data_IF_183777187900
#
_entry.id   IF_183777187900
#
_cell.length_a   1.000
_cell.length_b   1.000
_cell.length_c   1.000
_cell.angle_alpha   90.00
_cell.angle_beta   90.00
_cell.angle_gamma   90.00
#
_symmetry.space_group_name_H-M   'P 1'
#
loop_
_entity.id
_entity.type
_entity.pdbx_description
1 polymer ?
#
# COMPACT_ATOMS: atom_id res chain seq x y z
N UNK A 1 -24.02 21.12 36.47
CA UNK A 1 -25.56 20.85 35.80
C UNK A 1 -26.15 20.66 35.01
N UNK A 2 -26.10 20.48 33.23
CA UNK A 2 -26.40 20.58 32.28
C UNK A 2 -27.36 21.67 32.36
N UNK A 3 -26.86 21.94 31.07
CA UNK A 3 -28.04 22.32 30.00
C UNK A 3 -28.17 22.90 28.38
N UNK A 4 -27.55 22.60 27.56
CA UNK A 4 -28.51 22.84 25.96
C UNK A 4 -28.52 24.10 25.88
N UNK A 5 -27.89 24.23 24.63
CA UNK A 5 -28.48 25.46 23.76
C UNK A 5 -28.74 24.55 22.28
N UNK A 6 -30.62 25.06 22.25
CA UNK A 6 -31.11 24.63 20.88
C UNK A 6 -30.40 25.74 20.07
N UNK A 7 -30.34 25.58 18.73
CA UNK A 7 -30.29 26.24 17.19
C UNK A 7 -31.53 25.80 16.64
N UNK A 8 -32.87 26.50 16.48
CA UNK A 8 -33.90 26.54 15.62
C UNK A 8 -33.26 26.80 13.98
N UNK A 9 -33.55 26.43 13.54
CA UNK A 9 -33.17 27.06 11.44
C UNK A 9 -34.69 27.22 10.72
N UNK A 10 -34.91 28.56 10.91
CA UNK A 10 -35.79 29.47 10.36
C UNK A 10 -36.05 29.37 8.39
N UNK A 11 -36.48 29.15 7.87
CA UNK A 11 -36.71 28.69 6.61
C UNK A 11 -38.02 29.52 5.93
N UNK A 12 -37.62 30.41 5.43
CA UNK A 12 -38.75 31.28 4.70
C UNK A 12 -39.00 30.94 3.23
N UNK A 13 -40.50 30.54 3.17
CA UNK A 13 -41.11 30.20 2.00
C UNK A 13 -42.14 31.69 1.01
N UNK A 14 -41.30 32.22 -0.16
CA UNK A 14 -42.35 32.96 -1.04
C UNK A 14 -43.13 31.69 -1.98
N UNK A 15 -44.33 32.77 -1.99
CA UNK A 15 -45.68 32.12 -2.50
C UNK A 15 -45.74 32.30 -4.28
N UNK A 16 -45.65 31.73 -5.33
CA UNK A 16 -46.14 32.17 -6.69
C UNK A 16 -47.10 31.38 -7.27
N UNK A 17 -48.07 31.66 -7.57
CA UNK A 17 -49.18 30.90 -8.00
C UNK A 17 -49.62 31.05 -9.31
N UNK A 18 -50.38 30.06 -10.29
CA UNK A 18 -50.93 30.10 -11.42
C UNK A 18 -50.50 29.50 -12.24
N UNK A 19 -51.61 28.42 -13.28
CA UNK A 19 -52.62 28.16 -13.84
C UNK A 19 -53.43 27.84 -14.21
N UNK A 20 -54.38 26.22 -14.62
CA UNK A 20 -54.99 25.92 -15.98
C UNK A 20 -54.78 25.35 -16.75
N UNK A 21 -55.35 24.01 -17.10
CA UNK A 21 -56.38 23.75 -18.48
C UNK A 21 -56.23 22.13 -18.85
N UNK A 22 -57.20 21.36 -19.20
CA UNK A 22 -57.94 20.42 -20.14
C UNK A 22 -57.54 19.47 -20.87
N UNK A 23 -57.73 18.32 -21.33
CA UNK A 23 -59.34 17.57 -21.13
C UNK A 23 -59.05 16.07 -21.80
N UNK A 24 -59.93 15.35 -22.00
CA UNK A 24 -60.38 14.37 -22.97
C UNK A 24 -60.04 12.96 -22.67
N UNK A 25 -60.89 11.74 -22.52
CA UNK A 25 -60.96 11.20 -23.18
C UNK A 25 -61.13 9.43 -23.13
N UNK A 26 -62.52 8.96 -22.75
CA UNK A 26 -62.83 7.50 -22.72
C UNK A 26 -62.92 6.25 -22.81
N UNK A 27 -62.96 5.12 -21.99
CA UNK A 27 -63.02 3.45 -22.82
C UNK A 27 -64.31 2.69 -21.51
N UNK A 28 -65.46 2.69 -22.18
CA UNK A 28 -66.22 1.47 -21.53
C UNK A 28 -65.45 0.17 -21.61
N UNK A 29 -65.80 -0.81 -20.89
CA UNK A 29 -66.03 -2.27 -20.78
C UNK A 29 -65.49 -3.41 -19.37
N UNK A 30 -66.82 -3.37 -18.88
CA UNK A 30 -66.92 -4.99 -18.20
C UNK A 30 -66.03 -5.98 -18.66
N UNK A 31 -66.04 -7.13 -17.58
CA UNK A 31 -66.60 -7.21 -15.93
C UNK A 31 -66.28 -8.93 -15.91
N UNK A 32 -65.04 -9.20 -14.60
CA UNK A 32 -65.77 -10.60 -14.25
C UNK A 32 -65.25 -10.70 -12.55
N UNK A 33 -65.87 -10.00 -11.61
CA UNK A 33 -66.16 -10.98 -10.50
C UNK A 33 -64.93 -11.91 -9.75
N UNK A 34 -64.47 -11.33 -8.97
CA UNK A 34 -64.85 -11.97 -6.93
C UNK A 34 -64.58 -10.91 -5.99
N UNK A 35 -65.67 -10.31 -5.75
CA UNK A 35 -65.72 -9.57 -4.51
C UNK A 35 -65.91 -10.24 -3.28
N UNK A 36 -64.68 -8.98 -2.27
CA UNK A 36 -65.39 -8.89 -0.76
C UNK A 36 -64.76 -7.52 -0.21
N UNK A 37 -65.96 -6.66 0.06
CA UNK A 37 -65.80 -5.22 0.57
C UNK A 37 -64.70 -4.86 1.27
N UNK A 38 -64.25 -3.84 0.62
CA UNK A 38 -64.36 -2.27 1.53
C UNK A 38 -64.49 -2.07 2.70
N UNK A 39 -63.10 -1.15 2.87
CA UNK A 39 -63.33 -0.21 4.27
C UNK A 39 -61.93 0.38 3.26
N UNK A 40 -62.26 1.64 2.24
CA UNK A 40 -61.38 2.66 1.97
C UNK A 40 -61.19 3.45 2.11
N UNK A 41 -60.88 4.28 3.06
CA UNK A 41 -60.75 5.94 3.10
C UNK A 41 -59.70 6.50 2.71
N UNK A 42 -59.30 7.80 1.83
CA UNK A 42 -58.37 8.30 1.64
C UNK A 42 -56.83 7.79 1.62
N UNK A 43 -56.61 7.46 0.32
CA UNK A 43 -55.38 8.56 -0.09
C UNK A 43 -54.32 8.85 0.59
N UNK A 44 -52.84 7.90 0.23
CA UNK A 44 -51.65 7.89 0.67
C UNK A 44 -50.56 7.25 -0.22
N UNK A 45 -50.39 7.56 -1.76
CA UNK A 45 -49.30 7.40 -2.53
C UNK A 45 -48.35 8.38 -2.83
N UNK A 46 -47.79 8.36 -2.09
CA UNK A 46 -45.92 9.28 -2.71
C UNK A 46 -45.30 9.29 -1.05
N UNK A 47 -44.77 8.24 -0.82
CA UNK A 47 -43.49 8.44 -0.05
C UNK A 47 -42.97 8.00 -0.66
N UNK A 48 -42.12 8.72 -2.13
CA UNK A 48 -40.97 7.79 -2.40
C UNK A 48 -39.49 8.46 -1.32
N UNK A 49 -38.93 7.24 -1.47
CA UNK A 49 -37.49 7.47 -1.74
C UNK A 49 -36.59 8.48 -1.46
N UNK A 50 -36.24 8.62 0.02
CA UNK A 50 -35.96 9.75 0.43
C UNK A 50 -34.80 10.17 1.87
N UNK A 51 -34.45 8.71 1.97
CA UNK A 51 -33.42 8.55 3.29
C UNK A 51 -31.98 7.82 3.03
N UNK A 52 -32.07 7.46 1.91
CA UNK A 52 -30.53 7.07 1.04
C UNK A 52 -29.69 7.66 0.29
N UNK A 53 -30.22 9.27 0.78
CA UNK A 53 -29.40 9.98 -0.01
C UNK A 53 -28.19 11.25 0.41
N UNK A 54 -27.98 10.88 1.76
CA UNK A 54 -27.03 11.30 2.95
C UNK A 54 -26.14 9.72 3.46
N UNK A 55 -25.94 8.71 2.77
CA UNK A 55 -24.86 7.89 2.63
C UNK A 55 -24.27 8.56 2.06
N UNK A 56 -22.76 8.93 2.45
CA UNK A 56 -21.52 9.09 1.59
C UNK A 56 -21.09 7.98 1.26
N UNK A 57 -21.20 7.66 -0.29
CA UNK A 57 -20.51 6.40 -1.02
C UNK A 57 -19.57 5.85 -0.64
N UNK A 58 -19.04 4.64 0.30
CA UNK A 58 -17.92 3.94 -0.07
C UNK A 58 -16.65 5.22 0.80
N UNK A 59 -16.55 5.44 1.62
CA UNK A 59 -15.52 6.09 2.63
C UNK A 59 -14.73 4.41 2.44
N UNK A 60 -13.58 4.23 1.81
CA UNK A 60 -12.18 3.56 1.78
C UNK A 60 -11.95 3.87 2.98
N UNK A 61 -12.32 3.07 4.05
CA UNK A 61 -11.32 3.13 5.29
C UNK A 61 -10.13 2.35 5.26
N UNK A 62 -9.02 2.91 4.98
CA UNK A 62 -7.42 2.79 4.76
C UNK A 62 -7.13 1.93 5.32
N UNK A 63 -7.30 1.95 7.31
CA UNK A 63 -7.20 1.58 7.94
C UNK A 63 -8.21 0.69 8.90
N UNK A 64 -8.54 -0.58 9.66
CA UNK A 64 -9.24 -0.89 10.22
C UNK A 64 -9.71 -0.68 11.63
N UNK A 65 -10.78 -0.99 11.72
CA UNK A 65 -11.31 -0.01 13.60
C UNK A 65 -10.18 -0.64 14.56
N UNK A 66 -10.17 -2.07 14.64
CA UNK A 66 -9.03 -1.67 16.09
C UNK A 66 -7.59 -2.36 15.31
N UNK A 67 -6.59 -2.10 16.14
CA UNK A 67 -4.95 -1.91 15.77
C UNK A 67 -4.88 -3.42 15.97
N UNK A 68 -4.02 -4.42 15.21
CA UNK A 68 -4.02 -5.59 14.66
C UNK A 68 -3.79 -6.09 16.17
N UNK A 69 -3.93 -7.68 16.82
CA UNK A 69 -4.29 -8.28 17.65
C UNK A 69 -4.23 -7.31 19.05
N UNK A 70 -5.02 -6.47 18.83
CA UNK A 70 -5.66 -5.68 20.09
C UNK A 70 -6.94 -5.41 20.02
N UNK A 71 -7.47 -5.08 21.01
CA UNK A 71 -9.24 -4.42 21.27
C UNK A 71 -9.13 -3.11 21.16
N UNK A 72 -7.42 -2.43 20.99
CA UNK A 72 -7.50 -0.97 21.07
C UNK A 72 -7.81 -0.02 19.42
N UNK A 73 -9.05 0.63 19.57
CA UNK A 73 -9.69 0.81 18.69
C UNK A 73 -9.18 2.73 18.42
N UNK A 74 -9.04 2.49 16.80
CA UNK A 74 -8.78 3.46 15.98
C UNK A 74 -9.38 4.93 16.31
N UNK A 75 -9.01 6.21 16.39
CA UNK A 75 -9.70 7.01 16.65
C UNK A 75 -10.32 7.11 14.88
N UNK A 76 -11.19 7.83 14.60
CA UNK A 76 -12.31 7.67 13.23
C UNK A 76 -11.24 9.30 12.97
N UNK A 77 -11.00 8.84 11.65
CA UNK A 77 -10.16 9.78 10.98
C UNK A 77 -10.81 10.82 9.40
N UNK A 78 -12.06 11.19 9.79
CA UNK A 78 -12.62 11.76 8.30
C UNK A 78 -10.95 11.96 7.06
N UNK A 79 -11.44 11.44 5.85
CA UNK A 79 -9.59 11.80 4.87
C UNK A 79 -9.90 13.17 4.89
N UNK A 80 -10.64 14.46 4.74
CA UNK A 80 -11.24 15.78 4.85
C UNK A 80 -9.95 16.38 5.94
N UNK A 81 -9.55 15.87 7.18
CA UNK A 81 -8.86 15.92 8.56
C UNK A 81 -7.36 14.94 8.30
N UNK A 82 -7.35 14.19 7.71
CA UNK A 82 -6.70 12.82 7.83
C UNK A 82 -4.90 13.61 7.97
N UNK A 83 -4.67 14.69 7.08
CA UNK A 83 -3.51 15.73 6.72
C UNK A 83 -3.00 16.52 7.74
N UNK A 84 -1.89 16.37 8.40
CA UNK A 84 -1.06 16.80 9.58
C UNK A 84 -1.29 18.33 9.62
N UNK A 85 -1.79 18.87 8.41
CA UNK A 85 -1.99 20.55 8.05
C UNK A 85 -3.32 21.20 8.52
N UNK A 86 -4.38 19.84 8.41
CA UNK A 86 -5.38 20.29 8.88
C UNK A 86 -5.83 20.65 10.77
N UNK A 87 -5.81 21.29 11.09
CA UNK A 87 -6.23 21.34 12.68
C UNK A 87 -7.15 20.95 12.53
N UNK A 88 -7.17 19.44 13.98
CA UNK A 88 -8.06 18.58 14.61
C UNK A 88 -8.05 19.07 15.98
N UNK A 89 -8.70 19.59 16.81
CA UNK A 89 -8.78 20.39 18.23
C UNK A 89 -9.07 19.28 18.92
N UNK A 90 -9.67 18.25 18.94
CA UNK A 90 -9.99 17.24 19.67
C UNK A 90 -9.08 16.22 19.13
N UNK A 91 -8.16 16.11 18.10
CA UNK A 91 -7.87 14.25 17.65
C UNK A 91 -6.48 14.20 18.96
N UNK A 92 -6.65 13.41 19.97
CA UNK A 92 -6.13 12.38 21.07
C UNK A 92 -6.03 11.19 20.60
N UNK A 93 -5.63 10.57 19.55
CA UNK A 93 -5.54 9.12 19.04
C UNK A 93 -5.36 8.62 20.60
N UNK A 94 -5.41 7.01 20.77
CA UNK A 94 -4.96 6.19 21.56
C UNK A 94 -3.23 6.01 21.53
N UNK A 95 -2.42 5.95 22.47
CA UNK A 95 -0.89 5.70 22.40
C UNK A 95 -0.65 4.86 22.99
N UNK A 96 -0.16 3.66 21.80
CA UNK A 96 0.12 2.30 21.62
C UNK A 96 1.34 2.41 21.33
N UNK A 97 2.18 1.58 22.07
CA UNK A 97 3.24 1.12 21.70
C UNK A 97 3.88 -0.90 22.48
N UNK A 98 4.60 -1.64 21.44
CA UNK A 98 4.71 -2.54 21.74
C UNK A 98 6.27 -2.67 20.82
N UNK A 99 6.99 -3.79 21.38
CA UNK A 99 7.83 -4.05 21.02
C UNK A 99 7.49 -5.72 20.54
N UNK A 100 7.97 -6.53 19.24
CA UNK A 100 7.75 -7.40 18.44
C UNK A 100 8.76 -8.08 19.08
N UNK A 101 8.31 -9.66 19.81
CA UNK A 101 9.06 -10.86 20.09
C UNK A 101 10.41 -10.77 18.86
N UNK A 102 11.31 -10.91 19.90
CA UNK A 102 12.86 -11.48 18.88
C UNK A 102 13.40 -9.90 18.27
N UNK A 103 12.69 -8.86 18.66
CA UNK A 103 12.98 -7.78 17.68
C UNK A 103 14.08 -6.80 19.26
N UNK A 104 14.71 -6.17 18.34
CA UNK A 104 15.37 -5.13 19.23
C UNK A 104 15.12 -3.69 18.71
N UNK A 105 13.62 -3.07 19.88
CA UNK A 105 12.81 -2.09 18.93
C UNK A 105 13.89 -0.96 19.94
N UNK A 106 13.39 0.56 18.96
CA UNK A 106 13.88 1.26 19.36
C UNK A 106 13.20 1.28 21.10
N UNK A 107 13.84 2.78 21.64
CA UNK A 107 13.19 3.16 22.96
C UNK A 107 11.79 3.73 22.83
N UNK A 108 10.85 3.88 23.83
CA UNK A 108 9.73 3.97 24.18
C UNK A 108 10.03 5.77 24.01
N UNK A 109 10.65 6.82 24.77
CA UNK A 109 11.53 7.51 24.59
C UNK A 109 12.41 8.14 23.16
N UNK A 110 12.07 8.77 22.03
CA UNK A 110 12.69 9.09 21.07
C UNK A 110 13.68 10.18 20.93
N UNK A 111 13.95 10.68 22.37
CA UNK A 111 15.50 11.43 22.52
C UNK A 111 16.67 10.62 21.90
N UNK A 112 17.35 11.49 21.26
CA UNK A 112 18.46 10.83 20.43
C UNK A 112 18.64 9.98 19.48
N UNK A 113 17.45 9.38 18.93
CA UNK A 113 17.36 9.33 17.25
C UNK A 113 17.27 10.04 16.46
N UNK A 114 18.10 9.70 15.71
CA UNK A 114 18.94 10.13 14.45
C UNK A 114 17.81 9.87 13.49
N UNK A 115 16.36 10.78 13.46
CA UNK A 115 15.40 11.26 12.25
C UNK A 115 16.11 11.65 10.85
N UNK A 116 15.33 11.25 9.58
CA UNK A 116 15.95 11.33 8.46
C UNK A 116 17.44 11.16 8.08
N UNK A 117 17.68 10.05 8.83
CA UNK A 117 19.47 9.93 8.13
C UNK A 117 19.61 8.55 8.59
N UNK A 118 21.17 8.24 8.72
CA UNK A 118 21.76 6.90 8.87
C UNK A 118 21.63 6.95 9.69
N UNK A 119 20.88 5.96 10.95
CA UNK A 119 21.11 6.06 12.60
C UNK A 119 21.40 4.37 12.87
N UNK A 120 23.39 4.49 12.67
CA UNK A 120 23.99 3.19 13.08
C UNK A 120 24.03 1.88 11.81
N UNK A 121 23.05 1.05 12.16
CA UNK A 121 22.55 -0.19 11.28
C UNK A 121 21.38 0.02 10.66
N UNK A 122 20.32 1.13 11.15
CA UNK A 122 18.99 1.76 10.91
C UNK A 122 19.25 2.80 9.40
N UNK A 123 18.46 2.31 8.50
CA UNK A 123 18.05 3.63 7.42
C UNK A 123 16.86 4.54 7.95
N UNK A 124 17.09 5.43 8.28
CA UNK A 124 15.46 5.82 9.21
C UNK A 124 15.10 7.18 8.11
N UNK A 125 15.30 7.25 6.67
CA UNK A 125 15.15 7.83 5.51
C UNK A 125 13.70 7.60 5.15
N UNK A 126 13.07 8.55 4.60
CA UNK A 126 12.04 7.85 3.70
C UNK A 126 12.07 8.20 2.34
N UNK A 127 11.04 6.59 1.65
CA UNK A 127 10.95 7.11 0.22
C UNK A 127 9.99 7.78 -0.44
N UNK A 128 8.91 8.27 -0.03
CA UNK A 128 7.79 8.86 0.26
C UNK A 128 8.22 10.43 0.04
N UNK A 129 8.95 11.02 0.27
CA UNK A 129 9.11 12.35 0.27
C UNK A 129 10.59 13.12 0.37
N UNK A 130 11.07 13.77 0.38
CA UNK A 130 12.44 14.10 1.09
C UNK A 130 12.89 14.13 2.54
N UNK A 131 11.98 14.26 2.91
CA UNK A 131 11.73 14.09 4.95
C UNK A 131 10.57 14.08 5.58
N UNK A 132 10.49 13.48 6.28
CA UNK A 132 8.96 13.35 7.02
C UNK A 132 9.64 14.52 8.27
N UNK A 133 8.24 14.68 8.34
CA UNK A 133 8.35 15.84 10.07
C UNK A 133 8.36 15.21 10.95
N UNK A 134 9.16 16.12 12.16
CA UNK A 134 9.14 15.71 13.68
C UNK A 134 7.98 16.84 14.13
N UNK A 135 7.33 16.07 15.04
CA UNK A 135 5.84 16.58 15.87
C UNK A 135 6.98 17.16 17.19
N UNK A 136 6.26 18.23 17.58
CA UNK A 136 6.50 19.00 19.06
C UNK A 136 6.80 18.00 20.00
N UNK A 137 6.38 16.80 20.02
CA UNK A 137 6.52 15.66 20.96
C UNK A 137 7.93 14.89 20.51
N UNK A 138 8.20 15.11 19.92
CA UNK A 138 9.70 14.70 19.03
C UNK A 138 9.64 13.36 18.29
N UNK A 139 8.44 13.12 17.95
CA UNK A 139 7.92 11.90 17.61
C UNK A 139 7.75 12.05 15.94
N UNK A 140 8.36 11.24 15.04
CA UNK A 140 7.65 11.23 13.51
C UNK A 140 6.41 11.35 12.81
N UNK A 141 5.93 12.61 12.31
CA UNK A 141 4.79 12.30 11.73
C UNK A 141 4.86 11.53 10.48
N UNK A 142 4.20 10.98 10.30
CA UNK A 142 3.31 9.79 9.22
C UNK A 142 3.09 10.75 7.96
N UNK A 143 3.62 10.13 6.85
CA UNK A 143 3.81 10.72 5.70
C UNK A 143 2.19 11.44 5.04
N UNK A 144 1.90 9.84 4.96
CA UNK A 144 0.33 9.85 4.82
C UNK A 144 -0.37 10.75 5.34
N UNK A 145 -0.77 11.14 6.76
CA UNK A 145 -0.75 11.48 7.66
C UNK A 145 -1.48 10.59 9.05
N UNK A 146 -2.90 11.63 9.85
CA UNK A 146 -3.10 11.01 11.17
C UNK A 146 -3.93 9.26 10.56
N UNK A 147 -3.64 8.74 11.72
CA UNK A 147 -4.30 7.45 11.16
C UNK A 147 -4.98 6.54 12.48
N UNK A 148 -5.47 7.51 12.89
CA UNK A 148 -6.18 7.41 14.61
C UNK A 148 -5.37 6.55 15.62
N UNK A 149 -4.17 6.45 15.34
CA UNK A 149 -3.22 5.66 16.72
C UNK A 149 -1.92 6.46 16.87
N UNK A 150 -1.55 6.67 17.68
CA UNK A 150 -0.04 7.47 18.36
C UNK A 150 0.73 6.65 18.49
N UNK A 151 1.96 6.47 18.66
CA UNK A 151 3.07 5.51 19.07
C UNK A 151 3.33 5.01 18.26
N UNK A 152 4.30 4.13 18.72
CA UNK A 152 4.70 2.76 17.22
C UNK A 152 3.90 2.05 17.10
N UNK A 153 2.63 1.38 17.80
CA UNK A 153 2.16 0.44 17.62
C UNK A 153 3.03 -1.07 18.17
N UNK A 154 3.22 -1.92 17.25
CA UNK A 154 3.68 -3.32 17.00
C UNK A 154 4.55 -2.94 16.38
N UNK A 155 5.29 -1.92 15.46
CA UNK A 155 6.30 -1.84 14.64
C UNK A 155 7.61 -1.45 15.76
N UNK A 156 8.58 -2.06 15.26
CA UNK A 156 9.86 -1.85 15.74
C UNK A 156 10.73 -0.86 16.08
N UNK A 157 10.32 0.62 14.89
CA UNK A 157 11.21 1.73 14.95
C UNK A 157 10.48 2.82 15.03
N UNK A 158 10.70 3.82 15.55
CA UNK A 158 9.71 4.96 15.17
C UNK A 158 10.32 5.52 13.53
N UNK A 159 8.87 6.28 13.11
CA UNK A 159 9.01 6.81 11.70
C UNK A 159 9.08 5.09 10.56
N UNK A 160 10.06 4.98 9.64
CA UNK A 160 9.97 3.87 8.18
C UNK A 160 10.38 3.24 9.09
N UNK A 161 9.66 1.77 8.73
CA UNK A 161 10.21 0.71 8.85
C UNK A 161 10.56 -0.21 7.64
N UNK A 162 11.10 -0.25 7.10
CA UNK A 162 11.37 -0.70 5.76
C UNK A 162 11.33 -2.13 5.52
N UNK A 163 10.48 -2.46 4.42
CA UNK A 163 10.30 -3.96 4.28
C UNK A 163 10.77 -4.29 2.85
N UNK A 164 10.96 -5.43 2.41
CA UNK A 164 11.94 -5.63 1.40
C UNK A 164 10.99 -7.02 0.55
N UNK A 165 10.64 -7.04 -0.74
CA UNK A 165 10.37 -8.25 -1.32
C UNK A 165 11.79 -8.08 -2.85
N UNK A 166 11.90 -9.31 -2.98
CA UNK A 166 12.86 -9.65 -4.21
C UNK A 166 12.06 -10.77 -4.95
N UNK A 167 11.74 -10.21 -6.33
CA UNK A 167 11.04 -11.37 -7.28
C UNK A 167 12.42 -11.80 -7.97
N UNK A 168 12.30 -12.88 -7.90
CA UNK A 168 13.77 -13.78 -8.76
C UNK A 168 13.21 -14.26 -9.79
N UNK A 169 13.60 -14.10 -10.87
CA UNK A 169 13.37 -15.47 -12.50
C UNK A 169 14.43 -15.74 -13.01
N UNK A 170 14.51 -16.50 -13.49
CA UNK A 170 15.15 -17.53 -14.38
C UNK A 170 15.13 -18.11 -16.03
N UNK A 171 15.36 -17.91 -16.99
CA UNK A 171 15.03 -18.62 -18.12
C UNK A 171 14.38 -17.51 -19.20
N UNK A 172 14.61 -18.30 -20.19
CA UNK A 172 14.11 -16.67 -21.43
C UNK A 172 12.38 -17.11 -21.62
N UNK A 173 12.83 -18.46 -22.22
CA UNK A 173 11.69 -19.26 -23.16
C UNK A 173 10.43 -19.50 -21.87
N UNK A 174 11.42 -20.17 -21.03
CA UNK A 174 10.10 -21.11 -19.99
C UNK A 174 10.61 -20.37 -18.61
N UNK A 175 10.25 -19.13 -18.45
CA UNK A 175 10.62 -18.37 -17.54
C UNK A 175 9.62 -18.47 -15.93
N UNK A 176 10.69 -19.36 -15.14
CA UNK A 176 10.49 -19.81 -13.63
C UNK A 176 10.53 -18.57 -12.75
N UNK A 177 9.72 -18.62 -11.59
CA UNK A 177 9.93 -17.94 -10.62
C UNK A 177 10.44 -18.91 -9.27
N UNK A 178 11.01 -17.67 -8.19
CA UNK A 178 11.25 -18.69 -7.08
C UNK A 178 10.05 -17.72 -6.22
N UNK A 179 9.36 -19.06 -5.66
CA UNK A 179 8.14 -18.64 -5.06
C UNK A 179 8.15 -19.62 -3.52
N UNK A 180 7.25 -18.66 -2.67
CA UNK A 180 6.81 -19.18 -1.75
C UNK A 180 5.83 -19.61 -1.64
N UNK A 181 5.40 -21.11 -0.99
CA UNK A 181 4.17 -21.79 -1.22
C UNK A 181 3.91 -21.98 0.48
N UNK A 182 2.84 -21.55 1.17
CA UNK A 182 2.39 -22.28 2.42
C UNK A 182 0.87 -23.32 2.10
N UNK A 183 1.32 -24.61 3.04
CA UNK A 183 0.68 -25.84 2.80
C UNK A 183 -1.27 -25.30 3.52
N UNK A 184 -1.19 -23.97 4.16
CA UNK A 184 -2.01 -24.07 5.04
C UNK A 184 -3.48 -22.81 4.41
N UNK A 185 -2.68 -22.23 3.21
CA UNK A 185 -3.60 -21.25 1.90
C UNK A 185 -3.90 -21.97 0.83
N UNK A 186 -5.11 -22.26 0.27
CA UNK A 186 -5.13 -22.75 -0.88
C UNK A 186 -5.34 -21.97 -1.95
N UNK A 187 -4.88 -20.29 -1.57
CA UNK A 187 -5.13 -18.74 -1.96
C UNK A 187 -3.97 -18.56 -2.22
N UNK A 188 -2.72 -18.41 -2.41
CA UNK A 188 -1.52 -17.86 -2.34
C UNK A 188 -1.47 -16.31 -2.76
N UNK A 189 -2.12 -15.38 -1.87
CA UNK A 189 -2.14 -13.81 -2.09
C UNK A 189 -1.18 -13.12 -2.86
N UNK A 190 0.14 -13.73 -2.00
CA UNK A 190 0.96 -13.19 -2.98
C UNK A 190 2.47 -14.09 -2.99
N UNK A 191 2.94 -15.04 -3.57
CA UNK A 191 3.75 -15.87 -3.71
C UNK A 191 5.23 -15.23 -3.54
N UNK A 192 5.09 -14.49 -2.68
CA UNK A 192 6.96 -13.72 -2.50
C UNK A 192 6.93 -13.42 -0.85
N UNK A 193 7.93 -13.30 -0.73
CA UNK A 193 8.38 -13.36 1.09
C UNK A 193 8.50 -11.68 1.18
N UNK A 194 8.15 -11.09 2.01
CA UNK A 194 8.25 -9.61 2.15
C UNK A 194 8.65 -9.77 3.68
N UNK A 195 10.21 -9.37 3.96
CA UNK A 195 10.36 -9.25 5.24
C UNK A 195 10.85 -7.87 5.75
N UNK A 196 10.78 -7.26 6.73
CA UNK A 196 11.90 -6.25 7.42
C UNK A 196 13.08 -6.39 7.42
N UNK A 197 13.68 -4.97 7.02
CA UNK A 197 15.11 -5.05 6.65
C UNK A 197 15.83 -3.63 7.46
N UNK A 198 16.86 -3.85 7.39
CA UNK A 198 17.36 -2.41 8.16
C UNK A 198 18.12 -1.22 7.20
N UNK A 199 18.87 -2.07 6.06
CA UNK A 199 18.80 -1.23 5.10
C UNK A 199 18.60 -1.30 3.43
N UNK A 200 17.21 -1.45 2.88
CA UNK A 200 16.88 -1.61 1.87
C UNK A 200 17.17 -1.35 0.68
N UNK A 201 18.32 -0.08 0.70
CA UNK A 201 18.93 0.41 -0.30
C UNK A 201 20.60 -0.40 -0.77
N UNK A 202 20.74 -1.50 0.59
CA UNK A 202 22.18 -2.07 0.41
C UNK A 202 22.39 -3.48 0.17
N UNK A 203 20.91 -4.12 0.16
CA UNK A 203 21.05 -5.30 -0.27
C UNK A 203 20.07 -5.54 -1.29
N UNK A 204 19.81 -6.89 -1.33
CA UNK A 204 19.31 -7.20 -2.88
C UNK A 204 17.96 -8.46 -2.43
N UNK A 205 18.28 -8.93 -1.41
CA UNK A 205 17.55 -10.31 -1.10
C UNK A 205 16.87 -9.57 0.24
N UNK A 206 15.39 -10.10 0.78
CA UNK A 206 14.96 -10.47 2.24
C UNK A 206 16.09 -10.93 3.20
N UNK A 207 15.94 -11.19 4.65
CA UNK A 207 17.26 -12.34 5.21
C UNK A 207 17.00 -13.90 4.98
N UNK A 208 15.88 -14.11 4.62
CA UNK A 208 15.17 -15.38 4.71
C UNK A 208 15.91 -15.90 3.29
N UNK A 209 15.38 -15.20 2.01
CA UNK A 209 15.81 -15.21 0.98
C UNK A 209 17.52 -15.15 0.60
N UNK A 210 17.72 -14.81 1.06
CA UNK A 210 19.55 -14.19 1.26
C UNK A 210 19.88 -15.28 1.81
N UNK A 211 19.86 -15.87 2.93
CA UNK A 211 20.35 -17.08 3.85
C UNK A 211 19.96 -18.62 2.54
N UNK A 212 18.71 -18.90 2.23
CA UNK A 212 18.94 -19.15 0.72
C UNK A 212 19.34 -19.55 -0.18
N UNK A 213 19.49 -18.40 -0.73
CA UNK A 213 20.61 -18.27 -2.62
C UNK A 213 21.83 -17.72 -1.95
N UNK A 214 22.15 -17.17 -0.65
CA UNK A 214 23.85 -17.60 -0.83
C UNK A 214 24.02 -18.70 0.26
N UNK A 215 23.37 -19.54 0.96
CA UNK A 215 23.57 -20.83 1.12
C UNK A 215 23.66 -22.06 0.07
N UNK A 216 23.35 -22.46 -0.96
CA UNK A 216 23.07 -22.57 -1.70
C UNK A 216 24.29 -22.60 -3.07
N UNK A 217 24.36 -21.13 -2.89
CA UNK A 217 25.68 -20.81 -4.00
C UNK A 217 26.81 -21.22 -3.22
N UNK A 218 27.21 -21.15 -1.88
CA UNK A 218 28.20 -21.16 -1.36
C UNK A 218 29.01 -22.70 -1.25
N UNK A 219 28.27 -23.49 -1.73
CA UNK A 219 28.11 -24.97 -1.87
C UNK A 219 28.87 -25.26 -2.98
N UNK A 220 28.76 -24.62 -4.07
CA UNK A 220 29.00 -24.50 -5.42
C UNK A 220 30.14 -23.15 -6.05
N UNK A 221 30.00 -22.17 -5.78
CA UNK A 221 30.96 -20.81 -6.10
C UNK A 221 31.83 -20.74 -4.88
N UNK A 222 32.89 -20.21 -5.24
CA UNK A 222 34.27 -19.43 -4.09
C UNK A 222 33.54 -17.84 -3.98
N UNK A 223 34.18 -17.59 -2.59
CA UNK A 223 33.10 -16.29 -2.44
C UNK A 223 33.21 -14.61 -2.92
N UNK A 224 34.55 -15.09 -3.73
CA UNK A 224 34.56 -13.81 -4.93
C UNK A 224 33.93 -13.91 -6.30
N UNK A 225 33.16 -14.99 -6.56
CA UNK A 225 32.50 -15.04 -7.67
C UNK A 225 30.99 -15.13 -7.10
N UNK A 226 30.53 -14.98 -5.64
CA UNK A 226 29.40 -14.83 -5.17
C UNK A 226 29.40 -13.33 -4.91
N UNK A 227 30.45 -12.97 -4.32
CA UNK A 227 30.27 -11.33 -4.27
C UNK A 227 30.50 -10.63 -5.37
N UNK A 228 30.77 -10.97 -6.89
CA UNK A 228 30.46 -10.57 -7.79
C UNK A 228 29.22 -10.51 -8.89
N UNK A 229 28.38 -11.98 -8.61
CA UNK A 229 27.08 -12.17 -8.32
C UNK A 229 26.01 -11.11 -7.65
N UNK A 230 26.68 -10.86 -6.42
CA UNK A 230 25.77 -9.80 -5.71
C UNK A 230 25.84 -8.60 -6.11
N UNK A 231 26.72 -7.90 -6.65
CA UNK A 231 27.32 -6.55 -7.14
C UNK A 231 26.38 -6.34 -8.41
N UNK A 232 26.85 -7.62 -9.12
CA UNK A 232 25.59 -7.87 -10.75
C UNK A 232 24.08 -7.78 -10.04
N UNK A 233 23.66 -8.29 -9.46
CA UNK A 233 22.05 -8.36 -8.83
C UNK A 233 21.98 -6.63 -8.42
N UNK A 234 23.26 -6.42 -7.40
CA UNK A 234 22.51 -4.73 -7.10
C UNK A 234 22.52 -4.10 -8.17
N UNK A 235 23.40 -4.07 -9.24
CA UNK A 235 23.45 -2.90 -10.44
C UNK A 235 22.29 -3.09 -11.35
N UNK A 236 21.58 -4.42 -11.92
CA UNK A 236 20.96 -5.28 -12.83
C UNK A 236 19.77 -5.19 -12.39
N UNK A 237 19.32 -5.21 -10.85
CA UNK A 237 17.74 -5.24 -10.47
C UNK A 237 17.15 -4.28 -10.76
N UNK A 238 16.21 -4.84 -11.01
CA UNK A 238 15.21 -3.38 -11.47
C UNK A 238 14.06 -3.11 -9.96
N UNK A 239 14.31 -1.70 -9.50
CA UNK A 239 13.31 -1.24 -8.49
C UNK A 239 11.75 -1.21 -8.83
N UNK A 240 10.91 -2.28 -9.43
CA UNK A 240 9.52 -2.45 -9.46
C UNK A 240 8.72 -1.39 -8.57
N UNK A 241 9.32 -1.06 -7.45
CA UNK A 241 7.94 -0.12 -6.03
C UNK A 241 9.44 0.40 -5.06
N UNK A 242 8.75 1.46 -4.46
CA UNK A 242 9.88 1.64 -3.86
C UNK A 242 8.86 2.98 -2.82
N UNK A 243 8.29 3.08 -1.78
CA UNK A 243 7.57 3.96 -1.19
C UNK A 243 6.61 3.37 0.38
N UNK A 244 5.68 3.90 0.46
CA UNK A 244 4.71 4.11 1.57
C UNK A 244 4.01 2.63 1.27
N UNK A 245 3.92 1.85 2.02
CA UNK A 245 3.32 0.78 2.05
C UNK A 245 2.34 0.40 3.48
N UNK A 246 1.09 0.09 2.69
CA UNK A 246 -0.28 0.34 3.56
C UNK A 246 -0.25 -1.34 4.36
N UNK A 247 -0.01 -1.23 5.53
CA UNK A 247 0.25 -1.75 6.10
C UNK A 247 -0.57 -1.84 7.84
N UNK A 248 -1.53 -2.69 8.42
CA UNK A 248 -2.96 -2.00 9.52
C UNK A 248 -2.33 -1.95 10.76
N UNK A 249 -0.41 -2.26 10.65
CA UNK A 249 0.11 -1.82 11.61
C UNK A 249 0.45 -0.15 11.68
N UNK A 250 0.64 0.35 10.76
CA UNK A 250 0.84 1.67 10.64
C UNK A 250 -0.13 2.56 11.27
N UNK A 251 0.84 3.82 12.27
CA UNK A 251 0.65 4.93 13.00
C UNK A 251 0.95 5.77 12.33
N UNK A 252 0.50 6.98 13.40
CA UNK A 252 0.57 8.59 13.51
C UNK A 252 2.47 8.54 13.18
N UNK A 253 3.21 7.77 13.72
CA UNK A 253 4.45 7.58 14.47
C UNK A 253 5.63 6.65 14.12
N UNK A 254 4.74 6.04 13.27
CA UNK A 254 5.41 5.00 12.51
C UNK A 254 4.78 4.18 11.47
N UNK A 255 5.20 4.00 10.83
CA UNK A 255 4.66 2.86 9.52
C UNK A 255 5.85 2.54 8.31
N UNK A 256 4.99 1.59 7.94
CA UNK A 256 6.27 0.51 6.67
C UNK A 256 6.11 1.37 5.34
N UNK A 257 7.49 0.86 4.83
CA UNK A 257 7.44 1.38 3.37
C UNK A 257 8.41 0.18 3.07
N UNK A 258 7.56 -0.32 1.60
CA UNK A 258 8.30 -1.28 1.18
C UNK A 258 8.70 -0.92 -0.21
N UNK A 259 10.06 -1.81 -0.38
CA UNK A 259 11.50 -1.65 -1.70
C UNK A 259 10.58 -3.33 -2.47
N UNK A 260 9.89 -3.06 -3.15
CA UNK A 260 9.89 -4.62 -4.57
C UNK A 260 10.97 -4.24 -5.78
N UNK A 261 12.32 -5.16 -5.40
CA UNK A 261 13.52 -5.44 -6.57
C UNK A 261 12.89 -6.66 -7.73
N UNK A 262 13.24 -6.60 -8.53
CA UNK A 262 13.17 -8.04 -9.50
C UNK A 262 14.53 -7.87 -9.89
N UNK A 263 14.90 -9.47 -10.03
CA UNK A 263 16.39 -10.01 -10.76
C UNK A 263 15.73 -11.04 -11.51
N UNK A 264 16.35 -10.73 -12.53
CA UNK A 264 15.90 -11.79 -13.89
C UNK A 264 17.28 -12.29 -14.90
N UNK A 265 17.59 -13.55 -14.27
CA UNK A 265 18.70 -14.39 -14.66
C UNK A 265 17.97 -15.05 -16.17
N UNK A 266 18.32 -14.71 -17.13
CA UNK A 266 17.16 -15.61 -18.69
C UNK A 266 18.37 -16.22 -19.08
N UNK A 267 19.44 -16.31 -18.32
CA UNK A 267 20.72 -17.30 -18.87
C UNK A 267 20.82 -18.45 -17.91
N UNK A 268 19.94 -18.01 -16.66
CA UNK A 268 20.38 -19.27 -15.75
C UNK A 268 22.04 -19.83 -15.03
N UNK A 269 22.58 -18.36 -15.17
CA UNK A 269 24.17 -18.59 -14.65
C UNK A 269 24.01 -19.05 -13.13
N UNK A 270 23.31 -17.87 -12.64
CA UNK A 270 23.37 -17.55 -11.15
C UNK A 270 22.51 -17.98 -10.52
N UNK A 271 21.11 -18.43 -10.39
CA UNK A 271 20.10 -19.49 -9.93
C UNK A 271 19.77 -20.73 -10.15
N UNK A 272 20.33 -20.95 -10.91
CA UNK A 272 20.23 -22.70 -11.35
C UNK A 272 20.70 -23.52 -10.20
N UNK A 273 21.89 -23.03 -9.20
CA UNK A 273 22.25 -23.98 -8.29
C UNK A 273 20.98 -23.77 -7.28
N UNK A 274 20.10 -22.94 -6.90
CA UNK A 274 19.34 -22.59 -5.51
C UNK A 274 18.35 -23.34 -5.79
N UNK A 275 18.36 -24.26 -4.90
CA UNK A 275 16.70 -25.47 -4.77
C UNK A 275 15.83 -25.70 -4.13
N UNK A 276 14.79 -26.40 -3.86
CA UNK A 276 13.90 -25.89 -3.36
C UNK A 276 14.11 -26.24 -1.90
N UNK A 277 13.74 -25.69 -0.83
CA UNK A 277 13.64 -24.95 0.38
C UNK A 277 12.56 -25.23 1.12
N UNK A 278 12.54 -26.07 2.24
CA UNK A 278 11.31 -26.05 3.64
C UNK A 278 11.93 -25.65 4.63
N UNK A 279 11.01 -24.94 5.08
CA UNK A 279 11.39 -23.40 6.15
C UNK A 279 10.05 -23.38 6.85
N UNK A 280 10.61 -22.99 8.52
CA UNK A 280 9.32 -22.49 8.62
C UNK A 280 9.38 -20.82 9.52
N UNK A 281 8.34 -20.03 8.71
CA UNK A 281 9.09 -18.46 9.02
C UNK A 281 8.86 -18.18 10.51
N UNK A 282 10.15 -17.59 10.54
CA UNK A 282 10.35 -17.35 12.28
C UNK A 282 9.61 -16.36 13.25
N UNK A 283 8.68 -15.86 12.27
CA UNK A 283 7.90 -14.38 12.26
C UNK A 283 6.44 -15.10 13.03
N UNK A 284 5.76 -16.07 11.71
CA UNK A 284 4.51 -16.90 12.16
C UNK A 284 4.66 -17.93 12.61
N UNK A 285 5.65 -18.70 12.53
CA UNK A 285 5.85 -20.57 12.67
C UNK A 285 5.30 -21.19 11.56
N UNK A 286 4.72 -20.50 10.50
CA UNK A 286 4.27 -21.48 8.96
C UNK A 286 5.27 -22.27 8.36
N UNK A 287 4.92 -23.16 8.11
CA UNK A 287 5.70 -23.79 7.16
C UNK A 287 5.43 -23.80 6.10
N UNK A 288 6.75 -23.14 5.33
CA UNK A 288 6.53 -22.78 3.33
C UNK A 288 7.28 -23.65 2.79
N UNK A 289 7.31 -23.77 1.62
CA UNK A 289 7.90 -24.35 0.60
C UNK A 289 8.93 -23.49 -0.57
N UNK A 290 9.80 -22.89 -0.41
CA UNK A 290 10.72 -21.88 -1.58
C UNK A 290 10.78 -23.30 -2.57
N UNK A 291 10.49 -23.06 -3.98
CA UNK A 291 10.60 -23.54 -5.14
C UNK A 291 10.23 -22.78 -6.56
N UNK A 292 11.25 -23.09 -7.42
CA UNK A 292 10.68 -22.67 -9.14
C UNK A 292 9.50 -23.04 -9.35
N UNK A 293 9.06 -22.42 -9.90
CA UNK A 293 7.46 -22.20 -10.53
C UNK A 293 7.80 -21.64 -11.84
N UNK A 294 7.08 -22.40 -13.17
CA UNK A 294 6.72 -21.72 -14.26
C UNK A 294 5.16 -20.26 -14.17
N UNK A 295 5.33 -19.27 -14.01
CA UNK A 295 4.29 -18.53 -13.92
C UNK A 295 4.03 -17.91 -15.01
N UNK A 296 2.76 -17.33 -15.47
CA UNK A 296 2.14 -16.43 -16.55
C UNK A 296 3.20 -14.94 -16.01
N UNK A 297 3.78 -13.96 -16.79
CA UNK A 297 4.36 -13.06 -16.11
C UNK A 297 2.86 -12.07 -15.98
N UNK A 298 1.84 -12.06 -16.59
CA UNK A 298 0.64 -11.39 -16.42
C UNK A 298 0.28 -11.60 -14.77
N UNK A 299 0.17 -13.03 -13.99
CA UNK A 299 -0.27 -13.00 -13.35
C UNK A 299 0.89 -12.63 -11.70
N UNK A 300 2.11 -12.60 -12.39
CA UNK A 300 2.68 -11.90 -11.38
C UNK A 300 2.84 -10.20 -11.27
N UNK A 301 2.82 -10.20 -12.26
CA UNK A 301 2.67 -8.41 -12.58
C UNK A 301 1.61 -7.66 -12.03
N UNK A 302 0.10 -8.79 -11.87
CA UNK A 302 -1.44 -8.68 -11.20
C UNK A 302 -1.21 -8.44 -10.03
N UNK A 303 -0.08 -9.82 -8.99
CA UNK A 303 0.01 -9.54 -7.96
C UNK A 303 1.04 -8.31 -7.72
N UNK A 304 1.99 -8.14 -8.00
CA UNK A 304 2.45 -6.85 -7.16
C UNK A 304 1.84 -5.59 -7.63
N UNK A 305 0.16 -5.71 -8.57
CA UNK A 305 -0.25 -4.28 -8.43
C UNK A 305 -1.30 -4.34 -7.30
N UNK A 306 -1.69 -5.72 -6.91
CA UNK A 306 -2.20 -5.62 -6.03
C UNK A 306 -1.84 -5.01 -4.47
N UNK A 307 -0.77 -5.60 -4.34
CA UNK A 307 0.48 -5.54 -3.45
C UNK A 307 0.42 -3.69 -3.43
N UNK A 308 1.44 -3.22 -4.65
CA UNK A 308 0.96 -1.81 -4.70
C UNK A 308 -0.34 -1.09 -4.89
N UNK A 309 -1.26 -1.63 -5.27
CA UNK A 309 -2.52 -1.07 -5.17
C UNK A 309 -3.17 -0.69 -3.17
N UNK A 310 -2.51 -1.42 -2.85
CA UNK A 310 -2.82 -1.35 -1.08
C UNK A 310 -2.15 0.09 -0.54
N UNK A 311 -1.26 0.34 -1.50
CA UNK A 311 0.03 1.13 -0.99
C UNK A 311 -0.26 2.75 -1.46
N UNK A 312 -1.51 2.86 -1.66
CA UNK A 312 -1.80 4.65 -1.98
C UNK A 312 -1.31 5.34 -2.50
N UNK A 313 -0.73 5.36 -3.72
CA UNK A 313 0.24 6.04 -4.80
C UNK A 313 0.17 7.48 -5.17
N UNK A 314 1.06 8.52 -4.28
CA UNK A 314 0.83 9.68 -4.85
C UNK A 314 1.21 9.51 -6.50
N UNK A 315 1.24 10.86 -7.14
CA UNK A 315 1.02 10.99 -8.67
C UNK A 315 2.29 11.05 -9.04
N UNK A 316 3.42 11.48 -8.21
CA UNK A 316 5.13 11.45 -8.62
C UNK A 316 5.35 9.53 -8.60
N UNK A 317 4.72 9.21 -7.27
CA UNK A 317 4.74 7.69 -7.48
C UNK A 317 4.22 7.13 -8.57
N UNK A 318 3.28 7.54 -8.89
CA UNK A 318 2.72 6.58 -9.96
C UNK A 318 3.42 7.06 -11.33
N UNK A 319 3.94 7.89 -11.40
CA UNK A 319 5.08 8.42 -12.73
C UNK A 319 6.19 7.64 -12.70
N UNK A 320 7.15 7.54 -11.44
CA UNK A 320 8.15 6.52 -11.37
C UNK A 320 7.73 5.50 -11.52
N UNK A 321 7.11 4.77 -11.59
CA UNK A 321 6.84 3.43 -11.96
C UNK A 321 6.45 2.92 -13.23
N UNK A 322 5.77 3.98 -13.53
CA UNK A 322 5.46 4.15 -15.25
C UNK A 322 7.21 4.28 -15.59
N UNK A 323 8.10 5.08 -15.28
CA UNK A 323 9.77 4.93 -16.03
C UNK A 323 10.27 3.96 -15.36
N UNK A 324 10.00 3.14 -14.51
CA UNK A 324 10.90 1.97 -13.94
C UNK A 324 10.26 0.90 -15.08
N UNK A 325 9.01 1.09 -15.43
CA UNK A 325 8.40 -0.23 -16.13
C UNK A 325 9.09 -0.20 -17.80
N UNK A 326 9.32 1.60 -18.00
CA UNK A 326 9.42 1.89 -19.55
C UNK A 326 10.80 1.43 -19.67
N UNK A 327 11.68 1.61 -18.23
CA UNK A 327 13.30 1.41 -18.24
C UNK A 327 13.86 -0.68 -18.34
N UNK A 328 12.42 -0.96 -17.70
CA UNK A 328 12.14 -2.61 -18.03
C UNK A 328 12.33 -3.22 -19.19
N UNK A 329 10.98 -2.42 -19.97
CA UNK A 329 10.59 -2.56 -21.54
C UNK A 329 11.71 -2.43 -22.38
N UNK A 330 12.60 -1.45 -22.59
CA UNK A 330 13.74 -0.93 -23.13
C UNK A 330 15.15 -2.24 -23.06
N UNK A 331 15.40 -2.22 -21.67
CA UNK A 331 16.14 -3.15 -21.50
C UNK A 331 15.89 -4.57 -21.91
N UNK A 332 14.59 -5.06 -21.49
CA UNK A 332 14.12 -6.25 -22.52
C UNK A 332 14.46 -6.36 -23.92
N UNK A 333 14.45 -5.19 -24.41
CA UNK A 333 14.53 -5.12 -26.43
C UNK A 333 15.92 -4.78 -26.44
N UNK A 334 16.57 -4.75 -25.65
CA UNK A 334 18.45 -4.71 -26.17
C UNK A 334 18.20 -3.19 -26.53
N UNK A 335 17.05 -2.36 -26.24
CA UNK A 335 17.31 -0.79 -26.61
C UNK A 335 18.13 0.67 -25.82
N UNK A 336 19.24 0.62 -26.55
CA UNK A 336 20.40 0.73 -24.97
C UNK A 336 20.31 2.48 -24.99
N UNK A 337 19.77 3.08 -26.33
CA UNK A 337 19.80 4.47 -26.86
C UNK A 337 18.79 5.34 -25.65
N UNK A 338 17.52 5.00 -24.86
CA UNK A 338 16.94 5.87 -23.78
C UNK A 338 17.04 5.83 -22.94
N UNK A 339 17.98 4.83 -22.17
CA UNK A 339 18.22 3.65 -20.56
C UNK A 339 18.88 5.30 -20.00
N UNK A 340 19.85 5.55 -20.66
CA UNK A 340 20.27 7.08 -20.15
C UNK A 340 19.31 8.18 -19.73
N UNK A 341 18.47 8.27 -20.43
CA UNK A 341 17.32 9.38 -19.86
C UNK A 341 16.48 9.07 -19.50
N UNK A 342 16.51 7.71 -18.92
CA UNK A 342 15.48 7.36 -18.21
C UNK A 342 16.04 7.24 -16.76
N UNK A 343 17.38 6.72 -16.57
CA UNK A 343 18.05 6.81 -15.34
C UNK A 343 18.49 8.49 -14.59
N UNK A 344 18.65 9.13 -15.74
CA UNK A 344 18.96 10.56 -15.44
C UNK A 344 17.52 11.33 -14.65
N UNK A 345 16.64 10.83 -14.87
CA UNK A 345 14.74 11.12 -15.10
C UNK A 345 14.81 10.61 -13.49
N UNK A 346 15.12 9.13 -13.06
CA UNK A 346 15.09 8.38 -11.51
C UNK A 346 15.97 8.94 -11.17
N UNK A 347 17.23 9.65 -10.94
CA UNK A 347 18.12 9.62 -9.89
C UNK A 347 17.44 11.33 -9.71
N UNK A 348 16.97 11.93 -10.77
CA UNK A 348 16.48 13.70 -10.70
C UNK A 348 15.36 13.65 -9.97
N UNK A 349 14.28 12.57 -9.98
CA UNK A 349 12.86 12.37 -9.50
C UNK A 349 13.40 12.21 -7.52
N UNK A 350 14.07 12.10 -7.39
CA UNK A 350 13.85 11.71 -6.12
C UNK A 350 14.59 13.17 -5.05
N UNK A 351 14.47 13.86 -6.09
CA UNK A 351 14.81 15.86 -5.52
C UNK A 351 13.64 16.58 -6.21
N UNK A 352 13.13 16.02 -7.15
CA UNK A 352 12.04 17.42 -7.48
C UNK A 352 10.50 16.85 -7.73
N UNK A 353 9.56 17.13 -6.39
CA UNK A 353 8.76 17.60 -6.61
C UNK A 353 7.88 18.62 -7.52
N UNK A 354 8.10 19.27 -8.50
CA UNK A 354 8.22 20.53 -9.28
C UNK A 354 8.71 20.61 -10.66
N UNK A 355 8.49 19.84 -11.43
CA UNK A 355 8.44 20.59 -12.86
C UNK A 355 7.20 20.33 -14.01
N UNK A 356 6.50 20.65 -14.04
CA UNK A 356 5.17 19.89 -14.63
C UNK A 356 5.99 19.47 -16.32
N UNK A 357 5.03 18.59 -16.87
CA UNK A 357 5.16 17.59 -17.91
C UNK A 357 4.92 18.51 -18.92
N UNK A 358 5.67 18.68 -19.77
CA UNK A 358 5.40 19.41 -21.02
C UNK A 358 6.60 17.96 -22.12
N UNK A 359 5.89 16.98 -22.34
CA UNK A 359 6.07 16.01 -23.81
C UNK A 359 4.91 15.52 -24.01
N UNK A 360 4.37 16.63 -24.56
CA UNK A 360 3.40 16.68 -26.00
C UNK A 360 3.85 17.34 -26.91
N UNK A 361 4.01 16.55 -28.35
CA UNK A 361 4.73 17.23 -29.40
C UNK A 361 6.05 16.87 -29.76
N UNK A 362 6.63 15.27 -29.71
CA UNK A 362 7.43 15.63 -31.23
C UNK A 362 6.94 14.19 -31.75
N UNK A 363 6.34 13.93 -33.06
CA UNK A 363 5.92 12.49 -33.53
C UNK A 363 4.65 12.66 -34.47
#
# INVERSE_FOLDING_TARGET
>A
MQLVQKCSLTVLLMQGNVGVGVGVGGADGADAHTDVLLLSGSFHYRYVLFASAFLPTNSHLVYKKYYPETTIERLYVPESESRWKVKSEDYTPYDYTACPPNWKCDPDDPNGIKFNEIDGELDRHTFVKKKYKIGPDGRPLNPKGKTGISGRGSLAYWGPNHAMMTIISRGKANKEYYVMRSNRTTTVDAPFLIEYVKKPMVQVFPPTLYQIVIGDMKEIFPEAAILEALEKFYKESSVVYQGYYTDQRNTDNAWSELTILEIDDPSREFFNVVEAKKLTLPETGEEVIFQWEELPEEQVEKKIKEIIKRSDRTTGEKMLHRIRRAKMFFQKQGIHGILPVLNDFVSNSIGLTGVAVTLASFG
#
